data_IF_120880962512
#
_entry.id   IF_120880962512
#
_cell.length_a   1.000
_cell.length_b   1.000
_cell.length_c   1.000
_cell.angle_alpha   90.00
_cell.angle_beta   90.00
_cell.angle_gamma   90.00
#
_symmetry.space_group_name_H-M   'P 1'
#
loop_
_entity.id
_entity.type
_entity.pdbx_description
1 polymer ?
#
# COMPACT_ATOMS: atom_id res chain seq x y z
N UNK A 1 22.34 18.18 55.65
CA UNK A 1 22.86 18.52 54.65
C UNK A 1 23.99 17.16 53.55
N UNK A 2 23.20 16.83 52.63
CA UNK A 2 23.66 15.88 52.01
C UNK A 2 24.76 16.57 50.80
N UNK A 3 26.22 16.54 51.18
CA UNK A 3 26.77 16.62 50.16
C UNK A 3 26.44 15.85 48.46
N UNK A 4 26.20 16.25 47.34
CA UNK A 4 26.01 15.70 46.16
C UNK A 4 27.39 15.89 45.54
N UNK A 5 28.47 15.25 45.60
CA UNK A 5 29.71 15.36 44.84
C UNK A 5 29.37 15.35 43.07
N UNK A 6 28.86 16.21 42.12
CA UNK A 6 28.88 16.51 40.87
C UNK A 6 30.90 15.94 39.88
N UNK A 7 30.68 14.73 39.83
CA UNK A 7 31.59 14.13 39.33
C UNK A 7 31.76 14.43 37.81
N UNK A 8 32.02 15.80 37.36
CA UNK A 8 32.94 15.63 36.44
C UNK A 8 32.62 15.46 35.10
N UNK A 9 31.55 15.68 33.95
CA UNK A 9 31.68 16.07 32.82
C UNK A 9 32.54 15.31 31.80
N UNK A 10 33.68 14.78 31.70
CA UNK A 10 34.30 13.79 31.00
C UNK A 10 33.61 12.49 30.21
N UNK A 11 32.54 11.98 30.73
CA UNK A 11 32.22 10.97 30.49
C UNK A 11 30.59 11.30 29.90
N UNK A 12 30.10 12.81 29.86
CA UNK A 12 29.17 12.99 29.07
C UNK A 12 29.40 13.01 27.77
N UNK A 13 30.70 13.41 27.21
CA UNK A 13 31.02 13.72 25.68
C UNK A 13 30.94 12.70 24.99
N UNK A 14 31.54 11.37 26.00
CA UNK A 14 31.61 9.61 24.83
C UNK A 14 30.05 9.19 24.73
N UNK A 15 29.39 9.49 25.66
CA UNK A 15 27.61 9.18 25.63
C UNK A 15 27.06 9.73 24.89
N UNK A 16 27.11 11.45 24.45
CA UNK A 16 26.75 11.96 23.52
C UNK A 16 27.09 11.79 21.97
N UNK A 17 28.48 10.98 21.43
CA UNK A 17 28.91 10.62 20.48
C UNK A 17 27.90 9.30 19.81
N UNK A 18 27.49 8.53 20.96
CA UNK A 18 27.72 7.13 20.42
C UNK A 18 25.67 6.84 20.52
N UNK A 19 25.09 7.91 21.26
CA UNK A 19 23.88 7.88 21.94
C UNK A 19 22.87 8.53 20.23
N UNK A 20 23.27 9.19 19.87
CA UNK A 20 22.88 10.41 18.70
C UNK A 20 22.16 9.54 17.71
N UNK A 21 22.95 8.19 17.45
CA UNK A 21 22.05 7.35 16.22
C UNK A 21 20.48 7.23 16.31
N UNK A 22 20.34 7.66 15.59
CA UNK A 22 18.55 7.49 15.35
C UNK A 22 17.76 5.87 15.76
N UNK A 23 18.79 4.94 14.83
CA UNK A 23 18.54 3.52 15.23
C UNK A 23 19.47 3.24 15.45
N UNK A 24 18.81 2.21 16.26
CA UNK A 24 19.74 1.31 17.80
C UNK A 24 20.03 -0.13 17.08
N UNK A 25 21.59 -0.36 16.89
CA UNK A 25 21.95 -1.22 16.46
C UNK A 25 22.73 -2.81 17.57
N UNK A 26 22.41 -1.83 18.75
CA UNK A 26 22.78 -2.88 19.34
C UNK A 26 22.41 -4.49 20.02
N UNK A 27 21.22 -4.23 19.32
CA UNK A 27 20.68 -5.85 19.39
C UNK A 27 20.54 -6.36 18.03
N UNK A 28 20.86 -7.50 17.80
CA UNK A 28 20.55 -8.14 16.71
C UNK A 28 19.13 -8.16 16.08
N UNK A 29 17.77 -8.18 16.82
CA UNK A 29 16.59 -7.92 16.96
C UNK A 29 16.20 -6.56 15.81
N UNK A 30 16.61 -5.55 16.48
CA UNK A 30 16.92 -4.32 15.85
C UNK A 30 17.76 -4.18 14.51
N UNK A 31 18.43 -4.71 14.50
CA UNK A 31 19.44 -4.30 13.71
C UNK A 31 18.81 -5.47 12.43
N UNK A 32 18.08 -6.30 12.51
CA UNK A 32 17.44 -6.84 11.38
C UNK A 32 16.39 -6.21 10.95
N UNK A 33 15.40 -5.89 11.98
CA UNK A 33 14.48 -4.81 11.29
C UNK A 33 14.79 -3.37 10.82
N UNK A 34 16.20 -2.68 11.36
CA UNK A 34 16.54 -1.82 10.56
C UNK A 34 16.82 -1.60 9.49
N UNK A 35 17.74 -3.09 8.91
CA UNK A 35 18.02 -3.49 7.51
C UNK A 35 16.84 -3.59 6.44
N UNK A 36 15.80 -4.47 7.29
CA UNK A 36 14.70 -5.04 6.50
C UNK A 36 13.79 -3.88 6.01
N UNK A 37 13.70 -2.80 6.56
CA UNK A 37 12.87 -1.66 6.45
C UNK A 37 13.44 -0.52 5.90
N UNK A 38 14.79 -0.21 5.94
CA UNK A 38 15.69 -0.01 4.99
C UNK A 38 15.95 -0.08 3.20
N UNK A 39 16.21 -1.72 3.25
CA UNK A 39 15.58 -2.43 2.00
C UNK A 39 14.64 -2.11 1.33
N UNK A 40 12.74 -1.89 2.13
CA UNK A 40 11.83 -2.04 2.14
C UNK A 40 11.89 -0.77 1.85
N UNK A 41 12.10 0.64 2.09
CA UNK A 41 12.70 1.77 1.65
C UNK A 41 13.12 2.12 0.22
N UNK A 42 14.24 1.80 0.34
CA UNK A 42 15.27 1.58 -1.01
C UNK A 42 14.50 0.76 -2.43
N UNK A 43 14.45 -0.36 -1.90
CA UNK A 43 13.42 -0.73 -3.12
C UNK A 43 12.09 -0.51 -3.38
N UNK A 44 11.21 -0.42 -2.04
CA UNK A 44 9.90 0.08 -2.39
C UNK A 44 10.01 1.89 -3.18
N UNK A 45 10.67 2.50 -2.75
CA UNK A 45 10.38 3.59 -3.19
C UNK A 45 10.88 3.24 -4.79
N UNK A 46 12.13 2.82 -5.40
CA UNK A 46 12.44 2.69 -6.55
C UNK A 46 11.69 2.01 -7.70
N UNK A 47 11.03 0.59 -7.15
CA UNK A 47 10.05 0.11 -7.71
C UNK A 47 8.55 0.37 -8.25
N UNK A 48 8.61 1.40 -7.24
CA UNK A 48 6.97 2.14 -7.28
C UNK A 48 6.99 3.56 -8.04
N UNK A 49 8.89 3.81 -7.79
CA UNK A 49 8.80 5.08 -9.02
C UNK A 49 8.98 4.26 -10.32
N UNK A 50 9.55 3.36 -10.85
CA UNK A 50 9.62 2.69 -12.14
C UNK A 50 8.30 2.40 -12.30
N UNK A 51 7.38 1.41 -11.97
CA UNK A 51 5.80 1.23 -12.01
C UNK A 51 5.17 2.73 -12.15
N UNK A 52 5.48 3.78 -11.22
CA UNK A 52 5.05 5.19 -11.85
C UNK A 52 5.09 5.46 -13.02
N UNK A 53 6.07 5.35 -13.35
CA UNK A 53 7.05 5.83 -14.96
C UNK A 53 6.04 4.96 -15.60
N UNK A 54 5.81 3.61 -15.74
CA UNK A 54 5.48 2.93 -16.56
C UNK A 54 3.64 3.10 -16.83
N UNK A 55 3.02 3.09 -15.82
CA UNK A 55 1.84 3.76 -15.46
C UNK A 55 0.99 4.76 -16.46
N UNK A 56 2.42 5.96 -16.07
CA UNK A 56 2.61 7.15 -16.90
C UNK A 56 2.89 7.20 -18.77
N UNK A 57 4.03 5.91 -18.67
CA UNK A 57 4.25 6.23 -20.15
C UNK A 57 4.04 5.19 -21.32
N UNK A 58 3.38 3.52 -20.33
CA UNK A 58 3.92 2.63 -21.26
C UNK A 58 1.60 2.20 -20.90
N UNK A 59 1.22 2.48 -20.30
CA UNK A 59 -0.28 2.62 -19.90
C UNK A 59 -0.94 2.43 -21.58
N UNK A 60 -2.04 1.63 -21.90
CA UNK A 60 -2.36 1.05 -22.86
C UNK A 60 -3.78 1.74 -23.38
N UNK A 61 -4.24 2.80 -24.32
CA UNK A 61 -5.71 3.38 -24.03
C UNK A 61 -7.03 2.32 -23.70
N UNK A 62 -6.95 1.38 -24.00
CA UNK A 62 -7.91 0.77 -23.33
C UNK A 62 -7.90 -0.05 -21.76
N UNK A 63 -6.60 0.13 -20.98
CA UNK A 63 -6.44 0.14 -19.51
C UNK A 63 -6.15 1.98 -18.84
N UNK A 64 -6.64 2.93 -19.96
CA UNK A 64 -6.82 3.84 -19.28
C UNK A 64 -7.81 4.35 -17.61
N UNK A 65 -9.10 3.51 -18.00
CA UNK A 65 -9.75 3.40 -16.40
C UNK A 65 -9.17 3.41 -15.09
N UNK A 66 -8.62 2.10 -15.85
CA UNK A 66 -7.23 1.54 -14.39
C UNK A 66 -6.21 2.16 -14.52
N UNK A 67 -5.67 3.52 -15.20
CA UNK A 67 -4.60 4.10 -14.58
C UNK A 67 -4.73 4.84 -13.51
N UNK A 68 -5.75 5.57 -13.18
CA UNK A 68 -6.04 5.87 -11.77
C UNK A 68 -5.75 5.02 -10.78
N UNK A 69 -6.46 4.09 -10.55
CA UNK A 69 -6.28 2.85 -9.25
C UNK A 69 -4.72 2.54 -9.04
N UNK A 70 -4.25 2.44 -10.28
CA UNK A 70 -2.74 1.92 -10.38
C UNK A 70 -1.65 3.15 -9.57
N UNK A 71 -2.49 4.42 -9.80
CA UNK A 71 -1.08 5.11 -9.70
C UNK A 71 -1.60 5.66 -8.05
N UNK A 72 -2.93 5.79 -7.58
CA UNK A 72 -2.96 5.14 -6.11
C UNK A 72 -2.35 4.71 -5.28
N UNK A 73 -2.72 3.23 -5.87
CA UNK A 73 -1.74 1.85 -5.15
C UNK A 73 -0.08 2.33 -4.95
N UNK A 74 0.36 2.97 -5.81
CA UNK A 74 2.02 3.30 -5.90
C UNK A 74 1.97 4.26 -4.83
N UNK A 75 0.91 5.41 -4.94
CA UNK A 75 1.27 6.26 -4.05
C UNK A 75 1.16 6.40 -2.48
N UNK A 76 0.11 4.70 -2.18
CA UNK A 76 -0.09 4.13 -1.04
C UNK A 76 1.53 3.62 -0.46
N UNK A 77 1.99 2.75 -1.61
CA UNK A 77 2.55 2.16 -0.98
C UNK A 77 3.99 2.83 -0.73
N UNK A 78 4.12 3.97 -1.53
CA UNK A 78 5.25 5.31 -1.10
C UNK A 78 5.06 5.44 0.25
N UNK A 79 3.92 5.90 0.81
CA UNK A 79 3.25 6.50 2.45
C UNK A 79 3.26 5.14 3.05
N UNK A 80 3.12 4.28 3.02
CA UNK A 80 3.12 3.08 3.77
C UNK A 80 4.96 2.95 3.94
N UNK A 81 5.54 2.68 2.57
CA UNK A 81 7.20 3.07 3.29
C UNK A 81 8.05 3.40 3.45
N UNK A 82 7.72 5.00 3.40
CA UNK A 82 8.17 5.54 3.98
C UNK A 82 8.07 5.63 5.61
N UNK A 83 6.65 5.90 5.83
CA UNK A 83 5.87 6.07 7.23
C UNK A 83 6.71 4.26 7.91
N UNK A 84 6.59 3.43 7.52
CA UNK A 84 7.25 1.82 8.23
C UNK A 84 8.58 2.12 8.45
N UNK A 85 9.72 2.85 7.64
CA UNK A 85 10.99 3.47 7.87
C UNK A 85 10.77 4.29 8.98
N UNK A 86 10.18 5.34 9.13
CA UNK A 86 10.05 6.22 10.00
C UNK A 86 9.66 5.61 11.42
N UNK A 87 8.89 4.68 11.71
CA UNK A 87 7.70 4.08 13.11
C UNK A 87 8.96 3.21 13.33
N UNK A 88 9.42 2.15 12.72
CA UNK A 88 10.22 1.01 12.69
C UNK A 88 9.36 0.16 13.87
N UNK A 89 8.11 -0.05 13.75
CA UNK A 89 7.59 -1.03 14.65
C UNK A 89 8.16 -2.43 14.81
N UNK A 90 8.24 -2.88 16.39
CA UNK A 90 8.46 -4.52 16.41
C UNK A 90 7.38 -4.81 17.06
N UNK A 91 6.47 -5.30 16.64
CA UNK A 91 5.55 -6.13 17.70
C UNK A 91 6.01 -7.42 18.07
N UNK A 92 6.02 -7.36 19.32
CA UNK A 92 6.14 -8.63 20.64
C UNK A 92 5.13 -8.82 20.90
N UNK A 93 5.15 -10.45 21.48
CA UNK A 93 3.91 -11.05 21.98
C UNK A 93 5.22 -11.87 23.11
N UNK A 94 4.52 -11.96 24.25
CA UNK A 94 5.55 -12.05 25.63
C UNK A 94 3.99 -12.22 26.72
N UNK A 95 4.60 -13.39 27.69
CA UNK A 95 4.09 -14.31 28.88
C UNK A 95 2.55 -13.56 28.57
N UNK A 96 1.78 -13.92 28.03
CA UNK A 96 0.32 -13.03 27.77
C UNK A 96 -0.07 -11.82 27.55
N UNK A 97 1.16 -11.07 26.96
CA UNK A 97 1.03 -9.70 26.41
C UNK A 97 1.10 -9.18 25.25
N UNK A 98 0.71 -8.84 24.74
CA UNK A 98 0.89 -8.16 23.50
C UNK A 98 1.53 -6.26 23.65
N UNK A 99 2.42 -6.63 23.19
CA UNK A 99 3.27 -5.37 22.87
C UNK A 99 3.37 -4.72 21.84
N UNK A 100 4.24 -3.41 21.36
CA UNK A 100 4.84 -3.20 20.38
C UNK A 100 5.86 -1.81 20.75
N UNK A 101 7.13 -2.03 20.35
CA UNK A 101 8.83 -1.94 20.55
C UNK A 101 8.14 -0.86 19.18
N UNK A 102 9.55 0.43 19.41
CA UNK A 102 9.98 1.09 18.05
C UNK A 102 11.48 1.10 17.81
N UNK A 103 11.90 0.99 16.91
CA UNK A 103 13.05 1.48 16.67
C UNK A 103 13.74 2.56 15.52
N UNK A 104 12.37 3.20 15.43
CA UNK A 104 12.82 4.48 14.41
C UNK A 104 12.65 5.41 14.91
N UNK A 105 12.48 6.74 14.01
CA UNK A 105 12.99 8.32 14.48
C UNK A 105 12.42 8.79 15.85
N UNK A 106 10.89 7.91 16.39
CA UNK A 106 10.40 8.80 17.72
C UNK A 106 10.74 7.40 18.72
N UNK A 107 11.54 6.76 18.50
CA UNK A 107 11.95 5.79 19.69
C UNK A 107 11.93 6.68 20.86
N UNK A 108 12.87 7.67 21.10
CA UNK A 108 12.88 8.68 22.17
C UNK A 108 12.39 9.53 22.78
N UNK A 109 10.85 9.66 21.97
CA UNK A 109 10.06 10.44 22.19
C UNK A 109 9.02 10.58 23.44
N UNK A 110 8.06 11.67 23.65
CA UNK A 110 7.37 11.25 24.79
C UNK A 110 6.15 10.17 24.18
N UNK A 111 5.95 9.43 25.20
CA UNK A 111 4.75 8.47 24.83
C UNK A 111 3.73 8.90 24.86
N UNK A 112 2.85 9.81 24.10
CA UNK A 112 1.68 10.11 23.47
C UNK A 112 1.91 10.29 21.84
N UNK A 113 3.88 10.94 21.70
CA UNK A 113 4.29 10.91 20.14
C UNK A 113 4.24 9.82 19.47
N UNK A 114 5.10 9.16 20.71
CA UNK A 114 5.25 7.63 20.20
C UNK A 114 3.69 6.54 19.55
N UNK A 115 3.31 6.70 20.45
CA UNK A 115 1.87 5.68 20.37
C UNK A 115 0.99 6.92 18.89
N UNK A 116 0.85 7.65 18.95
CA UNK A 116 0.54 8.65 17.90
C UNK A 116 1.36 8.25 16.87
N UNK A 117 2.43 8.30 16.33
CA UNK A 117 3.45 7.45 15.04
C UNK A 117 3.09 6.36 15.00
N UNK A 118 2.60 5.53 15.95
CA UNK A 118 2.63 3.85 15.95
C UNK A 118 0.99 3.59 14.98
N UNK A 119 0.22 4.78 15.98
CA UNK A 119 -1.63 4.90 15.32
C UNK A 119 -1.35 5.13 14.09
N UNK A 120 -0.84 6.34 13.45
CA UNK A 120 -0.73 6.46 11.76
C UNK A 120 -0.53 5.25 11.40
N UNK A 121 0.54 4.94 11.88
CA UNK A 121 1.03 3.52 11.07
C UNK A 121 0.23 2.60 11.00
N UNK A 122 -0.29 2.17 11.68
CA UNK A 122 -1.04 1.20 11.17
C UNK A 122 -2.17 1.64 11.18
N UNK A 123 -3.03 2.71 10.94
CA UNK A 123 -3.99 2.89 10.16
C UNK A 123 -3.56 3.24 8.61
N UNK A 124 -2.57 3.56 8.26
CA UNK A 124 -1.98 3.30 6.65
C UNK A 124 -2.15 2.35 6.41
N UNK A 125 -1.95 1.35 7.34
CA UNK A 125 -1.66 -0.46 6.94
C UNK A 125 -3.41 -1.17 6.69
N UNK A 126 -4.42 -0.59 7.73
CA UNK A 126 -5.43 -0.65 7.64
C UNK A 126 -6.35 0.60 6.67
N UNK A 127 -5.74 1.21 5.95
CA UNK A 127 -6.29 2.20 4.81
C UNK A 127 -5.96 1.44 3.79
N UNK A 128 -4.87 0.76 3.21
CA UNK A 128 -4.51 -0.19 2.86
C UNK A 128 -5.06 -1.19 2.35
N UNK A 129 -5.88 -1.72 2.90
CA UNK A 129 -6.52 -3.28 3.19
C UNK A 129 -7.93 -2.51 2.33
N UNK A 130 -8.70 -1.47 3.11
CA UNK A 130 -10.11 -0.77 2.92
C UNK A 130 -10.45 -0.33 1.20
N UNK A 131 -8.61 0.21 1.16
CA UNK A 131 -8.51 1.04 -0.40
C UNK A 131 -9.27 -0.37 -1.39
N UNK A 132 -7.95 -1.59 -0.95
CA UNK A 132 -7.79 -2.28 -2.02
C UNK A 132 -9.71 -3.17 -2.25
N UNK A 133 -10.27 -3.18 -1.15
CA UNK A 133 -11.59 -3.50 -1.28
C UNK A 133 -12.22 -2.06 -2.15
N UNK A 134 -11.88 -1.33 -1.73
CA UNK A 134 -12.56 -0.11 -2.65
C UNK A 134 -12.21 0.16 -4.44
N UNK A 135 -11.22 -0.35 -4.23
CA UNK A 135 -10.67 -0.37 -5.84
C UNK A 135 -11.02 -1.94 -6.31
N UNK A 136 -11.95 -2.74 -6.37
CA UNK A 136 -12.71 -3.97 -6.40
C UNK A 136 -13.84 -3.54 -6.93
N UNK A 137 -15.03 -2.78 -5.45
CA UNK A 137 -16.21 -2.26 -5.69
C UNK A 137 -15.82 -1.50 -7.03
N UNK A 138 -15.03 -0.45 -7.04
CA UNK A 138 -14.85 0.71 -7.94
C UNK A 138 -15.04 0.02 -9.49
N UNK A 139 -13.99 -1.09 -9.91
CA UNK A 139 -13.94 -1.80 -11.09
C UNK A 139 -14.97 -2.67 -11.17
N UNK A 140 -15.77 -2.94 -10.63
CA UNK A 140 -17.05 -3.82 -10.69
C UNK A 140 -18.46 -2.66 -11.35
N UNK A 141 -18.04 -1.56 -10.56
CA UNK A 141 -19.02 -0.69 -11.02
C UNK A 141 -18.85 0.45 -12.02
N UNK A 142 -17.33 0.31 -12.87
CA UNK A 142 -17.05 0.51 -13.72
C UNK A 142 -17.42 -0.33 -15.28
N UNK A 143 -17.17 -1.44 -14.74
CA UNK A 143 -17.64 -2.85 -15.89
C UNK A 143 -19.03 -2.73 -16.06
N UNK A 144 -19.93 -2.48 -14.89
CA UNK A 144 -21.24 -2.73 -15.32
C UNK A 144 -22.28 -0.90 -15.61
N UNK A 145 -21.13 -0.27 -15.57
CA UNK A 145 -21.53 1.04 -16.19
C UNK A 145 -22.48 1.76 -15.27
N UNK A 146 -22.52 1.30 -13.73
CA UNK A 146 -23.04 2.00 -12.72
C UNK A 146 -22.67 3.07 -12.12
N UNK A 147 -20.98 3.71 -12.34
CA UNK A 147 -20.41 4.07 -11.66
C UNK A 147 -20.91 5.76 -11.85
N UNK A 148 -21.57 6.25 -10.32
CA UNK A 148 -22.24 7.70 -10.03
C UNK A 148 -20.54 8.33 -9.63
N UNK A 149 -20.93 9.50 -9.38
CA UNK A 149 -19.99 10.76 -8.64
C UNK A 149 -20.78 10.28 -7.09
N UNK A 150 -21.59 9.92 -6.95
CA UNK A 150 -22.01 10.02 -5.34
C UNK A 150 -21.65 8.35 -4.81
N UNK A 151 -21.52 7.59 -5.82
CA UNK A 151 -20.75 5.82 -5.36
C UNK A 151 -19.69 6.08 -4.42
N UNK A 152 -18.69 7.15 -5.82
CA UNK A 152 -17.02 7.23 -5.48
C UNK A 152 -17.02 8.17 -3.88
N UNK A 153 -17.87 9.12 -3.86
CA UNK A 153 -17.82 9.90 -2.94
C UNK A 153 -18.57 8.94 -1.44
N UNK A 154 -19.02 8.34 -2.11
CA UNK A 154 -20.10 7.28 0.04
C UNK A 154 -18.31 6.23 -0.23
N UNK A 155 -18.40 6.07 -1.12
CA UNK A 155 -16.77 4.80 -0.82
C UNK A 155 -15.13 5.55 0.03
N UNK A 156 -15.06 6.97 -0.34
CA UNK A 156 -14.06 7.89 0.30
C UNK A 156 -15.09 7.93 1.88
N UNK A 157 -16.12 8.06 1.98
CA UNK A 157 -16.17 9.07 2.89
C UNK A 157 -16.48 7.83 3.72
N UNK A 158 -17.10 6.67 3.68
CA UNK A 158 -17.06 4.78 4.61
C UNK A 158 -15.62 4.39 4.56
N UNK A 159 -14.84 4.84 3.99
CA UNK A 159 -13.51 4.36 4.16
C UNK A 159 -12.54 5.50 5.15
N UNK A 160 -13.16 6.34 5.18
CA UNK A 160 -12.18 7.49 5.97
C UNK A 160 -13.08 7.26 7.73
N UNK A 161 -14.37 7.10 7.55
CA UNK A 161 -15.79 6.97 8.53
C UNK A 161 -14.72 5.52 9.31
N UNK A 162 -14.58 4.39 8.40
CA UNK A 162 -14.05 3.16 8.86
C UNK A 162 -12.95 3.41 9.81
N UNK A 163 -11.87 4.22 9.02
CA UNK A 163 -10.50 4.10 9.37
C UNK A 163 -10.24 5.20 10.66
N UNK A 164 -11.28 6.04 10.83
CA UNK A 164 -11.53 7.11 12.11
C UNK A 164 -11.79 5.71 13.23
N UNK A 165 -13.14 5.45 13.03
CA UNK A 165 -13.29 4.32 14.02
C UNK A 165 -12.64 3.12 14.53
N UNK A 166 -11.98 3.01 13.50
CA UNK A 166 -10.61 1.44 13.87
C UNK A 166 -9.62 2.75 14.64
N UNK A 167 -9.14 3.65 14.53
CA UNK A 167 -8.43 4.40 15.44
C UNK A 167 -8.82 4.82 16.73
N UNK A 168 -10.02 4.93 16.90
CA UNK A 168 -10.53 5.34 18.12
C UNK A 168 -10.42 3.76 18.97
N UNK A 169 -11.00 2.44 18.15
CA UNK A 169 -10.77 1.39 18.86
C UNK A 169 -10.00 1.29 19.41
N UNK A 170 -8.79 0.93 18.46
CA UNK A 170 -7.31 0.60 18.85
C UNK A 170 -6.54 1.69 19.66
N UNK A 171 -6.99 2.89 19.76
CA UNK A 171 -6.28 3.47 21.10
C UNK A 171 -7.33 3.10 22.10
N UNK A 172 -8.65 3.08 22.20
CA UNK A 172 -9.05 2.26 23.57
C UNK A 172 -8.60 1.08 23.98
N UNK A 173 -7.97 0.23 23.04
CA UNK A 173 -7.72 -1.06 23.32
C UNK A 173 -6.52 -1.43 24.22
N UNK A 174 -5.35 -0.60 23.00
CA UNK A 174 -4.13 -1.45 23.36
C UNK A 174 -3.26 0.21 23.82
N UNK A 175 -3.74 1.19 24.10
CA UNK A 175 -2.82 2.26 24.22
C UNK A 175 -2.42 2.29 25.53
N UNK A 176 -1.19 2.52 26.36
CA UNK A 176 -0.45 1.67 27.97
C UNK A 176 -1.33 2.95 28.81
N UNK A 177 -1.57 2.19 29.84
CA UNK A 177 -2.33 2.82 30.88
C UNK A 177 -1.35 2.96 32.41
N UNK A 178 -1.66 3.99 33.16
CA UNK A 178 -1.28 4.08 34.55
C UNK A 178 -0.84 3.11 35.20
N UNK A 179 -1.75 2.37 35.53
CA UNK A 179 -2.32 1.41 36.34
C UNK A 179 -1.34 -0.36 35.46
N UNK A 180 -0.91 -0.09 34.86
CA UNK A 180 -0.20 -0.96 33.60
C UNK A 180 1.15 -1.05 33.79
N UNK A 181 1.80 0.09 33.74
CA UNK A 181 3.14 0.69 34.20
C UNK A 181 4.16 -0.49 34.82
N UNK A 182 3.82 -0.96 36.05
CA UNK A 182 4.40 -1.81 36.70
C UNK A 182 4.69 -3.41 36.02
N UNK A 183 3.68 -3.86 35.74
CA UNK A 183 3.41 -4.91 34.41
C UNK A 183 4.61 -4.86 33.20
N UNK A 184 4.76 -3.53 32.33
CA UNK A 184 5.56 -2.83 31.72
C UNK A 184 6.72 -3.28 32.24
N UNK A 185 7.08 -2.52 33.19
CA UNK A 185 8.29 -2.90 33.56
C UNK A 185 8.69 -3.91 33.94
N UNK A 186 8.18 -4.80 34.28
CA UNK A 186 8.30 -6.32 34.90
C UNK A 186 8.42 -6.84 33.53
N UNK A 187 7.86 -6.84 32.19
CA UNK A 187 8.02 -7.15 31.27
C UNK A 187 8.83 -7.04 30.31
N UNK A 188 9.58 -5.61 30.90
CA UNK A 188 10.80 -5.36 29.15
C UNK A 188 11.49 -5.83 30.55
N UNK A 189 12.09 -5.87 31.98
CA UNK A 189 13.03 -6.72 32.41
C UNK A 189 13.54 -8.11 31.98
N UNK A 190 12.39 -9.18 32.17
CA UNK A 190 12.07 -10.14 31.59
C UNK A 190 12.70 -10.52 30.03
N UNK A 191 11.96 -9.43 29.20
CA UNK A 191 12.01 -9.74 27.83
C UNK A 191 13.80 -8.99 27.33
N UNK A 192 14.09 -8.24 28.14
CA UNK A 192 15.65 -7.93 28.21
C UNK A 192 16.22 -9.05 28.53
N UNK A 193 15.85 -9.95 29.99
CA UNK A 193 17.17 -11.15 29.88
C UNK A 193 17.13 -12.04 28.95
N UNK A 194 16.02 -12.22 27.98
CA UNK A 194 15.68 -13.60 26.94
C UNK A 194 16.33 -13.26 26.22
N UNK A 195 15.97 -12.05 25.50
CA UNK A 195 16.45 -11.39 24.40
C UNK A 195 17.51 -10.59 23.71
N UNK A 196 17.68 -10.33 25.38
CA UNK A 196 18.92 -9.65 24.93
C UNK A 196 19.02 -8.05 24.44
N UNK A 197 17.15 -7.70 24.72
CA UNK A 197 16.82 -6.38 23.83
C UNK A 197 17.30 -5.22 24.94
N UNK A 198 18.16 -4.40 24.62
CA UNK A 198 18.12 -3.21 25.50
C UNK A 198 17.15 -1.86 25.60
N UNK A 199 17.49 -1.00 26.12
CA UNK A 199 16.61 0.17 26.54
C UNK A 199 14.60 -0.39 25.59
N UNK A 200 14.20 -1.09 26.64
CA UNK A 200 13.08 -1.16 25.95
C UNK A 200 12.18 -0.46 26.55
N UNK A 201 11.07 0.53 25.34
CA UNK A 201 10.20 1.09 25.62
C UNK A 201 8.65 0.31 25.20
N UNK A 202 7.69 -0.06 25.51
CA UNK A 202 6.50 0.00 25.16
C UNK A 202 5.63 0.95 24.61
N UNK A 203 5.47 1.06 23.15
CA UNK A 203 4.47 1.77 22.74
C UNK A 203 2.67 1.82 22.54
N UNK A 204 3.02 0.62 22.38
CA UNK A 204 1.67 -0.73 22.58
C UNK A 204 1.36 -1.36 23.72
N UNK A 205 0.94 -1.42 24.59
CA UNK A 205 0.78 -2.85 25.24
C UNK A 205 -0.38 -3.43 26.18
N UNK A 206 -0.69 -4.11 25.60
CA UNK A 206 -2.40 -5.39 26.52
C UNK A 206 -2.00 -6.30 26.76
N UNK A 207 -2.98 -6.94 27.89
CA UNK A 207 -2.91 -8.01 27.81
C UNK A 207 -3.69 -8.85 27.20
N UNK A 208 -3.55 -10.20 26.39
CA UNK A 208 -4.93 -10.51 25.34
C UNK A 208 -5.09 -11.09 25.46
N UNK A 209 -5.46 -11.24 27.00
CA UNK A 209 -6.74 -11.83 27.58
C UNK A 209 -8.00 -10.38 27.94
N UNK A 210 -7.55 -9.45 28.10
CA UNK A 210 -8.03 -8.30 28.15
C UNK A 210 -9.14 -8.00 27.55
N UNK A 211 -10.55 -7.72 27.93
CA UNK A 211 -12.29 -7.45 26.82
C UNK A 211 -12.15 -6.78 25.77
N UNK A 212 -11.69 -5.75 26.34
CA UNK A 212 -11.09 -4.03 25.10
C UNK A 212 -10.27 -4.98 24.11
N UNK A 213 -8.85 -5.73 24.29
CA UNK A 213 -8.16 -6.63 23.23
C UNK A 213 -9.46 -7.16 22.15
N UNK A 214 -10.20 -8.34 22.86
CA UNK A 214 -10.60 -9.20 22.39
C UNK A 214 -11.88 -8.76 21.61
N UNK A 215 -12.60 -7.63 22.27
CA UNK A 215 -13.63 -6.50 21.26
C UNK A 215 -12.89 -6.08 20.07
N UNK A 216 -12.05 -5.65 20.32
CA UNK A 216 -11.23 -4.98 18.74
C UNK A 216 -10.57 -5.91 17.88
N UNK A 217 -10.12 -6.95 18.10
CA UNK A 217 -9.74 -8.59 17.35
C UNK A 217 -10.83 -9.01 16.67
N UNK A 218 -12.26 -9.22 17.57
CA UNK A 218 -13.44 -9.60 17.01
C UNK A 218 -14.01 -8.85 15.83
N UNK A 219 -14.04 -7.54 16.16
CA UNK A 219 -14.49 -6.57 15.23
C UNK A 219 -13.09 -6.67 14.08
N UNK A 220 -12.13 -6.45 14.04
CA UNK A 220 -11.08 -6.75 13.32
C UNK A 220 -10.91 -8.36 12.02
N UNK A 221 -11.56 -9.40 12.40
CA UNK A 221 -12.05 -10.52 12.14
C UNK A 221 -13.04 -10.27 11.62
N UNK A 222 -13.89 -9.82 11.85
CA UNK A 222 -15.22 -9.75 11.24
C UNK A 222 -15.72 -8.76 9.72
N UNK A 223 -15.04 -7.61 10.17
CA UNK A 223 -14.58 -6.67 9.27
C UNK A 223 -13.44 -7.25 8.11
N UNK A 224 -12.54 -7.77 8.47
CA UNK A 224 -11.77 -8.82 7.31
C UNK A 224 -12.96 -9.71 6.33
N UNK A 225 -13.69 -10.16 6.97
CA UNK A 225 -14.02 -11.50 6.85
C UNK A 225 -15.45 -10.61 5.58
N UNK A 226 -15.76 -9.92 6.18
CA UNK A 226 -16.87 -8.78 5.45
C UNK A 226 -15.82 -8.57 4.21
N UNK A 227 -15.19 -7.86 3.84
CA UNK A 227 -14.44 -7.58 2.79
C UNK A 227 -13.44 -8.58 1.90
N UNK A 228 -13.39 -9.81 2.26
CA UNK A 228 -12.73 -10.97 1.60
C UNK A 228 -14.23 -11.11 0.96
N UNK A 229 -15.45 -11.22 1.16
CA UNK A 229 -16.80 -11.45 1.28
C UNK A 229 -17.00 -10.60 -0.28
N UNK A 230 -16.96 -9.38 0.01
CA UNK A 230 -17.15 -8.83 -1.15
C UNK A 230 -15.87 -8.51 -2.24
N UNK A 231 -15.20 -8.77 -1.90
CA UNK A 231 -14.19 -8.87 -2.91
C UNK A 231 -14.69 -9.83 -3.67
N UNK A 232 -14.63 -11.28 -3.09
CA UNK A 232 -14.74 -12.31 -3.88
C UNK A 232 -16.26 -12.35 -5.00
N UNK A 233 -17.18 -11.60 -4.19
CA UNK A 233 -18.25 -11.37 -5.03
C UNK A 233 -18.04 -10.41 -6.35
N UNK A 234 -17.44 -9.26 -5.94
CA UNK A 234 -16.49 -8.82 -7.24
C UNK A 234 -15.98 -9.29 -8.02
N UNK A 235 -15.64 -10.54 -7.61
CA UNK A 235 -14.46 -11.08 -8.52
C UNK A 235 -15.44 -12.07 -9.40
N UNK A 236 -16.16 -12.69 -9.46
CA UNK A 236 -17.42 -13.82 -9.66
C UNK A 236 -18.17 -12.29 -10.78
N UNK A 237 -18.52 -11.17 -10.31
CA UNK A 237 -19.23 -10.86 -11.29
C UNK A 237 -18.45 -10.38 -12.51
N UNK A 238 -17.30 -9.31 -12.13
CA UNK A 238 -16.06 -8.95 -12.72
C UNK A 238 -15.99 -10.13 -13.84
N UNK A 239 -15.19 -11.36 -13.60
CA UNK A 239 -15.30 -12.10 -14.23
C UNK A 239 -16.67 -12.45 -15.58
N UNK A 240 -18.09 -12.49 -14.94
CA UNK A 240 -19.35 -12.66 -15.82
C UNK A 240 -19.01 -11.75 -16.65
N UNK A 241 -19.33 -10.05 -16.45
CA UNK A 241 -18.78 -8.93 -16.94
C UNK A 241 -18.10 -9.27 -18.89
N UNK A 242 -16.49 -10.01 -18.09
CA UNK A 242 -15.75 -9.59 -18.92
C UNK A 242 -15.89 -11.07 -19.82
N UNK A 243 -16.43 -12.04 -19.17
CA UNK A 243 -16.46 -12.66 -20.48
C UNK A 243 -17.67 -12.34 -21.63
N UNK A 244 -18.73 -11.58 -21.77
CA UNK A 244 -19.27 -10.89 -22.82
C UNK A 244 -18.34 -9.80 -23.45
N UNK A 245 -17.58 -10.09 -23.17
CA UNK A 245 -16.62 -8.88 -23.87
C UNK A 245 -15.80 -9.48 -25.31
N UNK A 246 -15.52 -8.18 -26.00
CA UNK A 246 -14.19 -8.81 -27.23
C UNK A 246 -13.24 -9.38 -26.81
N UNK A 247 -12.64 -10.48 -27.62
CA UNK A 247 -11.57 -11.10 -26.84
C UNK A 247 -10.36 -10.34 -26.70
N UNK A 248 -9.71 -8.93 -27.13
CA UNK A 248 -9.02 -8.26 -26.97
C UNK A 248 -9.26 -7.69 -25.82
N UNK A 249 -10.09 -7.33 -25.10
CA UNK A 249 -10.96 -6.77 -24.53
C UNK A 249 -10.92 -7.38 -23.24
N UNK A 250 -11.10 -8.35 -23.15
CA UNK A 250 -11.12 -9.90 -22.06
C UNK A 250 -9.34 -9.99 -21.99
N UNK A 251 -8.80 -10.13 -22.68
CA UNK A 251 -7.43 -10.41 -22.12
C UNK A 251 -6.62 -9.20 -21.55
N UNK A 252 -6.76 -7.89 -21.80
CA UNK A 252 -6.45 -6.85 -20.68
C UNK A 252 -7.24 -7.07 -19.41
N UNK A 253 -8.89 -7.21 -19.84
CA UNK A 253 -8.62 -7.51 -17.84
C UNK A 253 -8.35 -8.45 -17.21
N UNK A 254 -8.23 -9.73 -18.11
CA UNK A 254 -7.64 -10.87 -17.22
C UNK A 254 -6.10 -10.72 -16.70
N UNK A 255 -5.60 -9.56 -17.35
CA UNK A 255 -4.03 -8.90 -16.81
C UNK A 255 -4.22 -8.07 -15.78
N UNK A 256 -5.55 -7.39 -15.71
CA UNK A 256 -5.42 -6.67 -15.06
C UNK A 256 -6.12 -7.06 -13.61
N UNK A 257 -7.25 -8.32 -13.70
CA UNK A 257 -7.73 -8.91 -12.57
C UNK A 257 -6.95 -9.97 -11.80
N UNK A 258 -5.49 -10.14 -12.35
CA UNK A 258 -4.62 -11.18 -12.12
C UNK A 258 -3.70 -10.26 -11.09
N UNK A 259 -3.52 -9.11 -11.61
CA UNK A 259 -2.79 -8.05 -10.39
C UNK A 259 -3.73 -7.44 -9.29
N UNK A 260 -4.87 -6.88 -9.91
CA UNK A 260 -5.66 -7.06 -8.54
C UNK A 260 -6.26 -8.15 -7.53
N UNK A 261 -6.18 -9.23 -7.96
CA UNK A 261 -6.14 -10.35 -7.22
C UNK A 261 -4.80 -10.79 -6.45
N UNK A 262 -3.27 -10.43 -6.97
CA UNK A 262 -2.26 -10.30 -6.70
C UNK A 262 -2.43 -9.21 -4.78
N UNK A 263 -2.49 -7.96 -5.43
CA UNK A 263 -2.87 -7.02 -4.27
C UNK A 263 -4.12 -7.72 -3.56
N UNK A 264 -4.80 -7.88 -3.80
CA UNK A 264 -5.64 -8.37 -2.43
C UNK A 264 -5.46 -10.03 -2.03
N UNK A 265 -4.45 -10.55 -2.08
CA UNK A 265 -3.68 -11.45 -1.24
C UNK A 265 -2.43 -11.04 -0.50
N UNK A 266 -2.12 -9.30 -0.85
CA UNK A 266 -0.88 -9.09 0.24
C UNK A 266 -1.42 -8.52 1.67
N UNK A 267 -2.41 -8.17 1.83
CA UNK A 267 -3.49 -7.89 3.06
C UNK A 267 -3.51 -9.51 4.08
N UNK A 268 -3.27 -10.25 3.44
CA UNK A 268 -3.71 -11.67 4.58
C UNK A 268 -1.99 -11.66 4.70
N UNK A 269 -1.55 -11.33 4.05
CA UNK A 269 0.31 -11.66 5.41
C UNK A 269 0.16 -10.67 6.36
N UNK A 270 -0.56 -9.55 6.47
CA UNK A 270 -0.98 -8.50 7.94
C UNK A 270 -1.69 -9.20 8.39
N UNK A 271 -3.37 -9.95 8.32
CA UNK A 271 -4.39 -10.79 9.21
C UNK A 271 -3.40 -12.22 9.61
N UNK A 272 -2.39 -13.13 8.35
CA UNK A 272 -1.72 -13.93 8.75
C UNK A 272 -0.97 -13.46 9.92
N UNK A 273 -0.28 -12.74 10.33
CA UNK A 273 1.20 -11.87 11.24
C UNK A 273 0.21 -11.29 12.58
N UNK A 274 -1.30 -10.86 12.21
CA UNK A 274 -2.03 -10.58 13.40
C UNK A 274 -2.67 -11.88 14.43
N UNK A 275 -3.26 -12.81 13.13
CA UNK A 275 -3.48 -13.95 13.67
C UNK A 275 -2.13 -14.79 14.67
N UNK A 276 -1.07 -15.02 14.21
CA UNK A 276 0.34 -14.95 14.72
C UNK A 276 0.43 -14.69 16.07
N UNK A 277 0.46 -13.36 16.06
CA UNK A 277 0.58 -12.43 17.03
C UNK A 277 -0.16 -12.60 18.13
N UNK A 278 -1.56 -12.91 17.96
CA UNK A 278 -2.98 -13.39 18.74
C UNK A 278 -2.97 -14.86 19.30
N UNK A 279 -2.76 -15.75 18.47
CA UNK A 279 -2.95 -17.16 19.18
C UNK A 279 -1.44 -17.61 19.52
N UNK A 280 -0.55 -17.16 18.66
CA UNK A 280 0.38 -17.97 18.97
C UNK A 280 1.08 -17.78 20.91
N UNK A 281 0.77 -16.28 21.11
CA UNK A 281 0.96 -16.56 22.94
C UNK A 281 -0.10 -17.54 23.65
N UNK A 282 -0.90 -17.27 23.21
CA UNK A 282 -2.03 -17.89 23.83
C UNK A 282 -1.58 -19.92 23.64
N UNK A 283 -1.02 -20.32 23.43
CA UNK A 283 -0.57 -21.80 23.01
C UNK A 283 0.86 -21.70 23.35
N UNK A 284 1.99 -21.01 22.88
CA UNK A 284 2.98 -20.65 23.62
C UNK A 284 3.52 -20.37 24.46
N UNK A 285 3.45 -20.50 25.48
CA UNK A 285 3.48 -19.24 26.99
C UNK A 285 5.45 -19.61 26.99
N UNK A 286 6.24 -20.82 26.86
CA UNK A 286 7.66 -20.35 27.28
C UNK A 286 8.55 -20.20 26.00
N UNK A 287 9.02 -19.17 26.77
CA UNK A 287 10.62 -18.53 25.84
C UNK A 287 11.03 -18.33 24.51
N UNK A 288 10.30 -18.69 23.81
CA UNK A 288 10.54 -18.84 22.17
C UNK A 288 9.75 -18.10 21.40
N UNK A 289 8.49 -17.08 22.17
CA UNK A 289 7.35 -16.60 21.60
C UNK A 289 8.00 -15.13 20.50
N UNK A 290 8.65 -14.66 21.16
CA UNK A 290 9.52 -13.15 20.97
C UNK A 290 9.56 -13.74 19.44
N UNK A 291 10.74 -14.14 18.97
CA UNK A 291 11.45 -14.93 17.96
C UNK A 291 10.61 -14.68 16.76
N UNK A 292 9.64 -16.10 17.36
CA UNK A 292 8.58 -16.51 15.80
C UNK A 292 7.81 -15.21 15.09
N UNK A 293 7.60 -14.36 16.51
CA UNK A 293 6.22 -13.22 16.06
C UNK A 293 7.13 -11.95 15.87
N UNK A 294 8.77 -11.75 15.95
CA UNK A 294 9.19 -11.08 14.81
C UNK A 294 10.05 -11.37 13.56
N UNK A 295 9.68 -12.56 13.13
CA UNK A 295 9.78 -13.04 12.04
C UNK A 295 8.02 -13.22 11.24
N UNK A 296 7.07 -12.91 11.97
CA UNK A 296 5.62 -12.91 11.35
C UNK A 296 5.60 -11.73 10.69
N UNK A 297 6.28 -10.96 11.06
CA UNK A 297 5.81 -9.27 11.57
C UNK A 297 6.67 -8.41 9.44
N UNK A 298 7.82 -9.56 9.38
CA UNK A 298 8.67 -9.01 8.22
C UNK A 298 8.11 -8.84 7.08
N UNK A 299 7.18 -9.63 6.71
CA UNK A 299 6.55 -10.53 5.50
C UNK A 299 5.32 -8.62 5.06
N UNK A 300 4.80 -8.51 6.58
CA UNK A 300 3.94 -7.12 6.45
C UNK A 300 4.79 -5.72 5.76
N UNK A 301 5.93 -5.63 6.00
CA UNK A 301 7.05 -4.75 6.04
C UNK A 301 7.51 -4.62 4.32
N UNK A 302 7.58 -6.16 4.17
CA UNK A 302 7.38 -6.32 2.39
C UNK A 302 6.36 -5.87 1.44
N UNK A 303 5.14 -5.60 1.77
CA UNK A 303 4.23 -5.50 0.90
C UNK A 303 4.43 -3.92 0.06
N UNK A 304 5.01 -2.82 0.42
CA UNK A 304 5.51 -1.98 -0.58
C UNK A 304 6.10 -2.23 -1.61
N UNK A 305 6.88 -3.52 -1.31
CA UNK A 305 8.16 -3.49 -2.56
C UNK A 305 7.51 -5.02 -3.40
N UNK A 306 6.38 -5.93 -2.41
CA UNK A 306 5.78 -7.27 -3.64
C UNK A 306 4.48 -6.45 -4.30
N UNK A 307 3.96 -5.51 -4.16
CA UNK A 307 2.97 -4.59 -5.11
C UNK A 307 3.77 -4.47 -6.24
N UNK A 308 4.62 -3.36 -6.49
CA UNK A 308 4.88 -3.05 -7.55
C UNK A 308 5.21 -3.90 -8.13
N UNK A 309 6.61 -4.78 -8.13
CA UNK A 309 7.05 -6.53 -8.56
C UNK A 309 5.68 -7.11 -8.63
N UNK A 310 4.25 -7.61 -8.35
CA UNK A 310 3.60 -8.31 -9.12
C UNK A 310 2.62 -7.57 -10.16
N UNK A 311 2.24 -5.86 -10.17
CA UNK A 311 1.80 -5.55 -11.27
C UNK A 311 2.70 -5.42 -12.08
N UNK A 312 4.00 -4.81 -12.38
CA UNK A 312 4.85 -5.03 -13.16
C UNK A 312 4.67 -6.33 -14.06
N UNK A 313 5.00 -7.68 -13.16
CA UNK A 313 4.86 -8.93 -13.70
C UNK A 313 3.69 -9.49 -14.56
N UNK A 314 2.66 -9.06 -13.87
CA UNK A 314 1.59 -9.45 -14.11
C UNK A 314 1.00 -8.16 -15.43
N UNK A 315 1.05 -7.28 -15.36
CA UNK A 315 0.99 -6.27 -16.67
C UNK A 315 1.61 -6.19 -18.11
N UNK A 316 1.11 -6.98 -18.74
CA UNK A 316 2.16 -7.04 -20.02
C UNK A 316 3.10 -5.97 -20.49
N UNK A 317 2.33 -4.70 -20.73
CA UNK A 317 2.79 -4.03 -21.33
C UNK A 317 4.38 -3.36 -20.15
N UNK A 318 3.92 -3.50 -18.95
CA UNK A 318 5.08 -2.97 -18.10
C UNK A 318 5.92 -3.94 -18.18
N UNK A 319 5.66 -5.25 -17.71
CA UNK A 319 6.63 -6.50 -17.94
C UNK A 319 7.48 -6.53 -19.48
N UNK A 320 6.97 -6.14 -20.36
CA UNK A 320 7.66 -5.81 -21.74
C UNK A 320 9.02 -4.93 -21.68
N UNK A 321 8.10 -3.89 -21.14
CA UNK A 321 9.05 -2.50 -21.18
C UNK A 321 10.03 -2.75 -20.77
N UNK A 322 10.10 -3.38 -19.22
CA UNK A 322 11.53 -3.84 -18.57
C UNK A 322 12.07 -4.83 -18.52
N UNK A 323 11.68 -6.09 -18.99
CA UNK A 323 12.47 -7.31 -19.25
C UNK A 323 13.03 -6.76 -20.96
N UNK A 324 12.30 -6.36 -22.02
CA UNK A 324 12.49 -6.28 -23.09
C UNK A 324 12.93 -4.91 -23.88
N UNK A 325 13.73 -4.13 -23.36
CA UNK A 325 14.34 -2.94 -23.33
C UNK A 325 14.50 -2.56 -24.90
N UNK A 326 15.53 -3.52 -25.34
CA UNK A 326 14.87 -3.40 -27.20
C UNK A 326 14.27 -3.69 -27.78
N UNK A 327 13.36 -4.04 -27.67
CA UNK A 327 12.23 -4.37 -28.91
C UNK A 327 11.39 -3.25 -28.60
N UNK A 328 11.23 -2.43 -27.49
CA UNK A 328 10.21 -1.00 -27.13
C UNK A 328 11.40 -0.17 -28.13
N UNK A 329 13.03 0.31 -27.92
CA UNK A 329 13.69 1.27 -28.97
C UNK A 329 12.75 1.34 -30.52
N UNK A 330 12.83 -0.62 -30.94
CA UNK A 330 12.47 -0.69 -32.51
C UNK A 330 11.95 -0.23 -32.81
N UNK A 331 10.51 -0.56 -32.02
CA UNK A 331 8.62 -0.26 -31.82
C UNK A 331 8.84 1.44 -32.25
N UNK A 332 9.19 2.28 -31.55
CA UNK A 332 9.22 3.72 -31.36
C UNK A 332 9.98 3.94 -32.24
N UNK A 333 10.77 3.87 -33.09
CA UNK A 333 11.16 4.80 -33.83
C UNK A 333 10.48 3.68 -35.31
N UNK A 334 10.61 2.73 -35.60
CA UNK A 334 9.51 2.81 -36.57
C UNK A 334 8.15 2.71 -36.50
N UNK A 335 7.02 3.56 -35.24
CA UNK A 335 6.41 4.66 -34.64
C UNK A 335 6.60 5.98 -35.87
N UNK A 336 7.73 6.37 -34.97
CA UNK A 336 8.09 7.76 -35.21
C UNK A 336 8.71 7.83 -37.12
N UNK A 337 9.34 6.56 -36.98
CA UNK A 337 9.51 7.03 -39.11
C UNK A 337 7.94 6.36 -39.70
N UNK A 338 7.22 5.75 -39.53
CA UNK A 338 5.82 5.60 -39.92
C UNK A 338 4.76 6.67 -39.89
N UNK A 339 4.95 7.40 -38.63
CA UNK A 339 4.47 8.99 -38.22
C UNK A 339 4.74 9.89 -39.80
N UNK A 340 6.43 10.21 -39.34
CA UNK A 340 7.25 10.84 -40.43
C UNK A 340 6.53 10.82 -41.76
N UNK A 341 6.62 9.27 -42.37
CA UNK A 341 5.88 9.04 -43.96
C UNK A 341 4.91 9.16 -43.75
N UNK A 342 3.68 8.54 -42.97
CA UNK A 342 2.58 9.18 -43.59
C UNK A 342 2.34 10.62 -43.43
N UNK A 343 3.00 11.58 -43.11
CA UNK A 343 2.98 13.14 -42.81
C UNK A 343 3.59 13.64 -44.38
N UNK A 344 4.79 12.91 -44.75
CA UNK A 344 4.91 13.47 -45.92
C UNK A 344 4.58 13.08 -47.23
N UNK A 345 3.71 11.65 -46.90
CA UNK A 345 2.95 11.48 -48.00
C UNK A 345 1.63 12.20 -48.49
N UNK A 346 1.07 12.13 -46.89
CA UNK A 346 -0.13 13.47 -47.04
C UNK A 346 0.03 14.88 -47.41
N UNK A 347 1.24 15.46 -46.77
CA UNK A 347 1.67 16.38 -47.53
C UNK A 347 2.02 16.74 -49.28
N UNK A 348 2.60 15.42 -49.58
CA UNK A 348 2.51 15.28 -51.07
C UNK A 348 1.41 15.13 -51.76
N UNK A 349 0.62 14.89 -51.71
CA UNK A 349 -1.06 14.58 -52.22
C UNK A 349 -1.37 15.89 -52.15
N UNK A 350 -1.38 16.69 -51.52
CA UNK A 350 -1.69 17.96 -50.81
C UNK A 350 -1.17 18.93 -52.43
N UNK A 351 -0.16 19.08 -52.29
CA UNK A 351 0.54 19.69 -53.62
C UNK A 351 0.19 19.72 -55.27
N UNK A 352 0.01 18.13 -55.38
CA UNK A 352 -0.63 17.54 -56.55
C UNK A 352 -1.64 18.19 -56.40
N UNK A 353 -2.34 18.48 -55.80
CA UNK A 353 -4.10 18.76 -55.80
C UNK A 353 -4.29 20.12 -56.15
N UNK A 354 -3.69 21.28 -56.48
CA UNK A 354 -3.79 22.10 -56.99
C UNK A 354 -5.07 22.29 -57.73
N UNK A 355 -6.21 22.54 -57.79
CA UNK A 355 -6.99 22.58 -58.94
C UNK A 355 -6.76 23.75 -60.15
N UNK A 356 -6.44 23.00 -61.28
CA UNK A 356 -7.15 24.11 -62.34
C UNK A 356 -8.45 24.55 -62.54
N UNK A 357 -8.77 26.15 -61.68
CA UNK A 357 -9.80 26.44 -61.40
C UNK A 357 -10.47 26.38 -63.03
N UNK A 358 -11.23 26.18 -63.78
CA UNK A 358 -12.18 26.09 -64.50
C UNK A 358 -13.44 26.74 -64.22
N UNK A 359 -13.13 27.84 -64.63
CA UNK A 359 -14.79 28.75 -64.21
C UNK A 359 -15.58 27.83 -65.29
N UNK A 360 -16.72 27.64 -64.92
CA UNK A 360 -18.24 26.79 -64.72
C UNK A 360 -18.98 27.94 -64.36
N UNK A 361 -19.79 28.44 -65.03
CA UNK A 361 -20.80 29.51 -64.69
C UNK A 361 -21.95 28.68 -64.15
N UNK A 362 -22.40 29.20 -62.96
CA UNK A 362 -23.53 28.75 -62.32
C UNK A 362 -24.70 29.12 -62.90
N UNK A 363 -25.26 28.01 -63.59
CA UNK A 363 -26.69 28.17 -64.21
C UNK A 363 -27.65 28.01 -62.83
N UNK A 364 -28.84 28.89 -62.95
CA UNK A 364 -29.42 29.09 -61.56
C UNK A 364 -30.48 28.25 -61.88
N UNK A 365 -30.82 27.41 -61.00
CA UNK A 365 -31.59 25.96 -61.18
C UNK A 365 -33.01 26.59 -60.28
N UNK A 366 -33.85 27.31 -60.55
CA UNK A 366 -35.14 27.61 -59.33
C UNK A 366 -35.74 26.01 -59.26
N UNK A 367 -36.88 26.36 -58.09
CA UNK A 367 -37.63 25.92 -57.86
C UNK A 367 -37.93 24.21 -57.88
N UNK A 368 -38.05 23.41 -56.87
CA UNK A 368 -39.22 22.81 -56.12
C UNK A 368 -39.43 22.22 -55.37
N UNK A 369 -40.00 22.38 -53.99
CA UNK A 369 -41.63 22.07 -53.90
C UNK A 369 -41.82 20.65 -53.27
N UNK A 370 -41.94 20.10 -52.31
CA UNK A 370 -42.38 18.91 -51.62
C UNK A 370 -42.52 18.62 -50.38
N UNK A 371 -43.14 18.73 -49.27
CA UNK A 371 -43.81 18.96 -48.32
C UNK A 371 -44.81 17.69 -48.71
N UNK A 372 -44.72 16.62 -47.79
CA UNK A 372 -45.74 15.77 -47.26
C UNK A 372 -45.50 15.06 -46.08
N UNK A 373 -46.38 15.21 -45.16
CA UNK A 373 -46.64 14.29 -43.74
C UNK A 373 -45.75 13.02 -43.57
N UNK A 374 -45.78 12.57 -42.09
CA UNK A 374 -46.63 12.68 -41.13
C UNK A 374 -45.92 12.26 -39.73
#
# INVERSE_FOLDING_TARGET
MINISLDSDDNLSSWWKTENMFFSTKDSVRLVYGLVDTCVLIFGISLNSLLFFLIKTKTVAIMLPYKKLLLMSCLMDWIVGFWTFIVQPIPCGDHGYRTVLMNGFFRKSTQPIRYAAYLIWIQLMHFFLVTTMSQYVYRFCILCRIMSNTIFFSLIFAQLFLNGAHAVLLAWADYPRANEFGQMQDLAKMMASESGLSDISFVSFVNTSEPRWLIHLAVMITLTICFYIVIVICVIRIRKAVSLMTSKLRDYNKQISAALLFQAILPTFEIAAWCIQIFLPMFMADQSTVMYIVFSDIAIHLVPVLNPIGTILLVAPYRRAVLNPINGVNTTIIRGVTAIRTRYNKASTNVAATPQRANIQEIPRDNQHGAVHE
#
